data_IF_378731719417
#
_entry.id   IF_378731719417
#
_cell.length_a   1.000
_cell.length_b   1.000
_cell.length_c   1.000
_cell.angle_alpha   90.00
_cell.angle_beta   90.00
_cell.angle_gamma   90.00
#
_symmetry.space_group_name_H-M   'P 1'
#
loop_
_entity.id
_entity.type
_entity.pdbx_description
1 polymer ?
#
# COMPACT_ATOMS: atom_id res chain seq x y z
N UNK A 1 -2.16 -28.86 27.66
CA UNK A 1 -0.50 -28.46 27.72
C UNK A 1 0.01 -28.67 26.17
N UNK A 2 0.27 -27.53 25.27
CA UNK A 2 1.37 -27.63 23.72
C UNK A 2 1.60 -25.99 24.43
N UNK A 3 2.87 -25.88 24.96
CA UNK A 3 2.88 -24.19 24.42
C UNK A 3 4.13 -24.25 23.47
N UNK A 4 3.78 -23.77 21.99
CA UNK A 4 4.92 -23.65 21.23
C UNK A 4 4.52 -22.94 20.31
N UNK A 5 4.11 -21.47 20.04
CA UNK A 5 3.71 -20.45 19.33
C UNK A 5 5.42 -20.05 19.34
N UNK A 6 6.46 -20.64 18.31
CA UNK A 6 7.47 -20.16 17.80
C UNK A 6 7.16 -18.74 17.64
N UNK A 7 8.08 -18.45 18.38
CA UNK A 7 8.44 -16.42 18.17
C UNK A 7 9.26 -16.51 16.71
N UNK A 8 8.41 -16.35 15.43
CA UNK A 8 9.08 -16.39 14.19
C UNK A 8 9.95 -14.94 13.35
N UNK A 9 10.01 -14.67 14.82
CA UNK A 9 11.13 -13.12 14.56
C UNK A 9 12.40 -13.88 13.95
N UNK A 10 12.65 -14.36 12.50
CA UNK A 10 14.32 -14.28 11.94
C UNK A 10 15.05 -13.13 12.38
N UNK A 11 16.05 -12.73 13.32
CA UNK A 11 16.87 -11.78 13.15
C UNK A 11 18.13 -11.51 12.58
N UNK A 12 17.80 -11.75 11.45
CA UNK A 12 18.76 -11.51 10.14
C UNK A 12 18.49 -10.20 9.69
N UNK A 13 18.67 -9.05 10.20
CA UNK A 13 18.81 -7.85 9.73
C UNK A 13 18.97 -7.83 8.10
N UNK A 14 18.02 -7.60 7.28
CA UNK A 14 18.18 -7.62 5.73
C UNK A 14 18.97 -6.51 5.52
N UNK A 15 20.06 -6.19 4.64
CA UNK A 15 20.61 -5.24 3.97
C UNK A 15 20.18 -3.99 3.50
N UNK A 16 18.67 -3.71 4.55
CA UNK A 16 17.41 -2.48 3.99
C UNK A 16 17.95 -1.75 4.80
N UNK A 17 17.05 -0.51 4.43
CA UNK A 17 17.12 1.01 5.45
C UNK A 17 16.70 0.63 6.92
N UNK A 18 16.70 1.50 7.76
CA UNK A 18 16.55 1.00 9.06
C UNK A 18 15.05 0.85 8.92
N UNK A 19 14.44 0.59 10.10
CA UNK A 19 12.63 0.20 9.80
C UNK A 19 12.47 -1.10 9.08
N UNK A 20 13.53 -2.02 7.82
CA UNK A 20 12.84 -2.66 7.25
C UNK A 20 12.87 -3.99 8.05
N UNK A 21 11.63 -5.15 8.33
CA UNK A 21 11.27 -6.06 8.56
C UNK A 21 10.97 -7.27 7.84
N UNK A 22 11.18 -8.17 8.19
CA UNK A 22 10.84 -9.73 7.24
C UNK A 22 9.61 -10.30 8.50
N UNK A 23 8.26 -10.39 7.87
CA UNK A 23 7.83 -11.10 8.66
C UNK A 23 7.35 -12.45 7.93
N UNK A 24 6.94 -13.54 8.94
CA UNK A 24 6.07 -14.55 7.60
C UNK A 24 4.16 -13.97 8.35
N UNK A 25 3.61 -13.84 7.08
CA UNK A 25 2.01 -13.59 7.13
C UNK A 25 1.61 -14.34 6.66
N UNK A 26 0.56 -15.18 7.48
CA UNK A 26 -0.09 -16.38 6.35
C UNK A 26 0.93 -17.46 6.19
N UNK A 27 1.97 -18.14 5.60
CA UNK A 27 2.72 -18.63 5.36
C UNK A 27 3.36 -17.84 4.01
N UNK A 28 3.62 -16.41 3.73
CA UNK A 28 4.63 -15.52 2.50
C UNK A 28 5.26 -15.24 3.84
N UNK A 29 6.86 -14.97 3.40
CA UNK A 29 7.53 -14.05 3.83
C UNK A 29 6.73 -12.64 3.16
N UNK A 30 7.10 -11.75 4.18
CA UNK A 30 6.89 -10.12 3.48
C UNK A 30 7.68 -9.03 4.17
N UNK A 31 8.21 -8.16 3.61
CA UNK A 31 8.65 -6.82 4.05
C UNK A 31 7.91 -6.38 4.32
N UNK A 32 7.90 -6.09 5.46
CA UNK A 32 7.73 -4.95 6.29
C UNK A 32 8.12 -3.81 6.59
N UNK A 33 8.05 -2.55 7.04
CA UNK A 33 8.16 -1.32 6.93
C UNK A 33 8.00 -0.77 8.48
N UNK A 34 8.57 -0.72 9.33
CA UNK A 34 7.86 -0.22 10.53
C UNK A 34 8.54 0.76 11.49
N UNK A 35 7.76 1.84 11.90
CA UNK A 35 8.38 2.94 12.82
C UNK A 35 7.57 2.44 14.33
N UNK A 36 8.24 2.05 15.32
CA UNK A 36 7.56 1.63 16.35
C UNK A 36 7.51 3.13 17.48
N UNK A 37 6.31 3.01 18.30
CA UNK A 37 5.90 4.42 18.96
C UNK A 37 7.32 4.55 19.85
N UNK A 38 7.38 6.14 20.26
CA UNK A 38 7.85 6.14 20.81
C UNK A 38 7.34 5.27 22.76
N UNK A 39 8.43 5.23 23.78
CA UNK A 39 7.26 5.19 25.46
C UNK A 39 6.90 6.50 25.64
N UNK A 40 5.45 5.83 26.32
CA UNK A 40 4.68 6.72 26.13
C UNK A 40 3.54 6.57 27.49
N UNK A 41 2.89 7.73 28.27
CA UNK A 41 1.94 7.26 29.55
C UNK A 41 1.32 7.14 29.10
N UNK A 42 0.52 7.23 27.62
CA UNK A 42 -1.08 7.19 27.39
C UNK A 42 -1.21 5.91 27.51
N UNK A 43 -2.72 5.76 28.18
CA UNK A 43 -3.11 3.94 28.16
C UNK A 43 -3.87 3.78 26.76
N UNK A 44 -4.09 4.48 25.71
CA UNK A 44 -4.11 4.59 24.92
C UNK A 44 -2.80 4.07 23.55
N UNK A 45 -2.43 3.57 23.06
CA UNK A 45 -1.91 3.31 21.89
C UNK A 45 -2.55 3.71 20.79
N UNK A 46 -2.00 4.21 19.96
CA UNK A 46 -2.30 4.31 18.42
C UNK A 46 -1.28 3.40 17.10
N UNK A 47 -1.89 2.75 16.20
CA UNK A 47 -0.95 2.24 15.66
C UNK A 47 -1.87 2.46 13.77
N UNK A 48 -1.26 2.91 13.14
CA UNK A 48 -1.19 3.18 11.82
C UNK A 48 -0.52 2.32 10.72
N UNK A 49 -2.28 1.22 10.38
CA UNK A 49 -1.59 -0.06 9.43
C UNK A 49 -1.39 0.72 8.01
N UNK A 50 -0.87 0.80 7.50
CA UNK A 50 -0.88 0.90 6.26
C UNK A 50 -0.22 0.28 4.87
N UNK A 51 -1.36 0.19 3.74
CA UNK A 51 -1.43 -0.47 2.24
C UNK A 51 -1.08 0.17 1.48
N UNK A 52 -0.07 -0.39 0.90
CA UNK A 52 0.28 0.13 -0.67
C UNK A 52 -0.57 0.07 -1.65
N UNK A 53 -0.34 0.63 -3.35
CA UNK A 53 -1.01 0.68 -4.19
C UNK A 53 -0.19 -0.25 -4.95
N UNK A 54 -1.04 -0.64 -6.29
CA UNK A 54 0.03 -1.73 -7.31
C UNK A 54 1.69 -0.62 -7.33
N UNK A 55 2.91 -1.09 -7.98
CA UNK A 55 2.94 -2.38 -7.66
C UNK A 55 3.16 -2.84 -6.20
N UNK A 56 2.58 -2.62 -5.13
CA UNK A 56 2.88 -3.44 -4.28
C UNK A 56 4.54 -3.59 -3.25
N UNK A 57 4.84 -2.43 -3.74
CA UNK A 57 6.20 -2.54 -2.56
C UNK A 57 6.10 -1.54 -1.46
N UNK A 58 6.41 -2.34 -1.12
CA UNK A 58 6.65 -0.80 0.42
C UNK A 58 7.42 0.13 0.30
N UNK A 59 8.61 -0.09 0.02
CA UNK A 59 9.85 0.59 -0.51
C UNK A 59 9.15 2.24 -0.91
N UNK A 60 8.50 2.34 -1.79
CA UNK A 60 7.87 3.86 -2.58
C UNK A 60 7.27 4.50 -1.23
N UNK A 61 6.86 3.93 -0.19
CA UNK A 61 6.10 5.03 0.73
C UNK A 61 7.05 4.90 2.18
N UNK A 62 8.46 4.39 1.89
CA UNK A 62 9.19 4.73 3.32
C UNK A 62 9.34 5.87 3.50
N UNK A 63 9.61 7.26 2.43
CA UNK A 63 9.48 8.65 2.71
C UNK A 63 8.47 9.25 3.71
N UNK A 64 7.12 8.71 2.94
CA UNK A 64 5.84 8.91 3.55
C UNK A 64 5.70 8.53 4.55
N UNK A 65 5.93 7.12 5.52
CA UNK A 65 5.45 6.48 6.57
C UNK A 65 6.51 7.39 7.55
N UNK A 66 7.87 7.55 7.31
CA UNK A 66 8.76 8.18 7.86
C UNK A 66 8.21 9.28 8.33
N UNK A 67 8.05 10.44 7.55
CA UNK A 67 7.67 11.76 7.80
C UNK A 67 5.97 12.02 8.56
N UNK A 68 5.09 10.65 8.21
CA UNK A 68 3.73 10.44 8.98
C UNK A 68 4.44 10.02 10.67
N UNK A 69 5.40 9.44 10.97
CA UNK A 69 5.42 9.02 12.15
C UNK A 69 6.36 10.41 13.24
N UNK A 70 7.12 11.25 12.03
CA UNK A 70 7.76 12.45 12.60
C UNK A 70 7.09 13.38 12.74
N UNK A 71 5.90 13.45 11.98
CA UNK A 71 4.70 14.38 12.34
C UNK A 71 3.90 14.22 13.61
N UNK A 72 4.02 12.95 14.17
CA UNK A 72 3.23 12.39 15.41
C UNK A 72 4.60 12.38 16.67
N UNK A 73 6.02 13.08 16.42
CA UNK A 73 6.42 13.60 17.31
C UNK A 73 6.99 11.51 17.99
N UNK A 74 6.98 10.91 17.15
CA UNK A 74 6.99 9.22 16.81
C UNK A 74 6.61 8.54 18.38
N UNK A 75 4.83 9.24 19.00
CA UNK A 75 4.08 8.97 19.55
C UNK A 75 2.80 7.63 18.76
N UNK A 76 2.99 8.09 17.78
CA UNK A 76 2.17 7.06 16.33
C UNK A 76 2.96 5.96 16.24
N UNK A 77 2.90 4.89 16.06
CA UNK A 77 3.53 3.59 16.08
C UNK A 77 2.58 3.92 14.55
N UNK A 78 4.16 3.41 13.29
CA UNK A 78 3.42 3.53 11.70
C UNK A 78 4.05 1.69 11.32
N UNK A 79 2.97 1.22 10.49
CA UNK A 79 3.98 0.16 10.19
C UNK A 79 2.99 -0.50 8.99
N UNK A 80 3.65 -0.82 7.97
CA UNK A 80 3.25 -1.24 6.42
C UNK A 80 3.61 -2.09 6.03
N UNK A 81 2.84 -2.83 4.73
CA UNK A 81 3.56 -4.27 4.49
C UNK A 81 3.63 -4.06 2.81
N UNK A 82 4.28 -4.75 2.01
CA UNK A 82 4.31 -5.30 0.30
C UNK A 82 3.41 -5.80 0.30
N UNK A 83 3.20 -6.72 -1.18
CA UNK A 83 2.28 -7.26 -1.42
C UNK A 83 3.19 -8.68 -1.43
N UNK A 84 2.72 -10.33 -0.91
CA UNK A 84 3.65 -11.13 -0.87
C UNK A 84 3.73 -11.37 -2.94
N UNK A 85 4.74 -12.01 -3.35
CA UNK A 85 5.33 -11.98 -4.37
C UNK A 85 5.81 -10.25 -5.11
N UNK A 86 5.88 -9.31 -4.09
CA UNK A 86 6.18 -7.81 -4.41
C UNK A 86 7.63 -7.85 -3.88
N UNK A 87 8.59 -7.65 -3.93
CA UNK A 87 9.59 -6.97 -2.62
C UNK A 87 10.63 -7.01 -3.29
N UNK A 88 11.50 -6.41 -2.66
CA UNK A 88 12.96 -5.59 -3.00
C UNK A 88 13.88 -6.45 -2.42
N UNK A 89 13.39 -7.50 -0.94
CA UNK A 89 14.80 -8.09 -0.65
C UNK A 89 15.05 -9.33 0.15
N UNK A 90 13.20 -9.92 -0.70
CA UNK A 90 12.94 -10.66 -0.77
C UNK A 90 13.24 -11.75 -2.00
N UNK A 91 14.05 -12.62 -2.36
CA UNK A 91 14.02 -13.45 -3.36
C UNK A 91 12.87 -15.16 -3.66
N UNK A 92 12.08 -14.27 -4.76
CA UNK A 92 11.11 -15.20 -4.30
C UNK A 92 11.36 -16.38 -5.68
N UNK A 93 12.13 -17.36 -5.12
CA UNK A 93 11.66 -19.02 -6.06
C UNK A 93 10.45 -19.64 -6.61
N UNK A 94 8.79 -19.23 -6.05
CA UNK A 94 8.24 -19.35 -6.64
C UNK A 94 7.65 -18.42 -7.54
N UNK A 95 7.51 -18.13 -8.74
CA UNK A 95 6.85 -17.50 -10.09
C UNK A 95 5.76 -16.97 -9.95
N UNK A 96 4.53 -18.32 -9.31
CA UNK A 96 3.55 -17.68 -9.27
C UNK A 96 2.65 -16.30 -8.77
N UNK A 97 2.24 -15.32 -9.74
CA UNK A 97 1.51 -14.00 -9.62
C UNK A 97 -0.21 -14.70 -8.61
N UNK A 98 0.31 -14.00 -7.51
CA UNK A 98 -1.20 -14.20 -6.32
C UNK A 98 -2.57 -12.98 -6.99
N UNK A 99 -3.37 -13.88 -7.08
CA UNK A 99 -5.08 -13.39 -7.27
C UNK A 99 -4.82 -12.16 -5.85
N UNK A 100 -6.00 -11.15 -6.32
CA UNK A 100 -6.63 -10.11 -5.69
C UNK A 100 -6.82 -10.89 -4.63
N UNK A 101 -7.92 -11.94 -4.69
CA UNK A 101 -8.21 -12.71 -3.57
C UNK A 101 -7.47 -12.88 -2.48
N UNK A 102 -5.99 -13.82 -2.59
CA UNK A 102 -4.88 -13.49 -2.06
C UNK A 102 -4.06 -13.21 -1.53
N UNK A 103 -4.38 -11.70 -2.49
CA UNK A 103 -3.58 -10.47 -1.65
C UNK A 103 -4.86 -9.88 -0.31
N UNK A 104 -5.93 -9.86 -0.92
CA UNK A 104 -7.07 -9.33 0.69
C UNK A 104 -6.80 -10.40 1.43
N UNK A 105 -6.42 -11.88 1.11
CA UNK A 105 -6.32 -12.28 2.16
C UNK A 105 -5.17 -12.53 2.94
N UNK A 106 -3.96 -12.06 2.26
CA UNK A 106 -2.66 -12.06 3.17
C UNK A 106 -3.07 -10.42 3.96
N UNK A 107 -3.74 -9.44 3.70
CA UNK A 107 -3.46 -8.17 3.99
C UNK A 107 -4.40 -8.20 5.30
N UNK A 108 -5.85 -9.02 5.34
CA UNK A 108 -6.43 -9.52 6.42
C UNK A 108 -5.52 -10.28 7.28
N UNK A 109 -4.25 -10.63 7.28
CA UNK A 109 -3.80 -11.93 7.90
C UNK A 109 -2.59 -10.98 8.60
N UNK A 110 -2.00 -10.30 7.59
CA UNK A 110 -1.49 -9.34 7.79
C UNK A 110 -1.45 -8.35 9.11
N UNK A 111 -2.83 -7.65 9.29
CA UNK A 111 -3.62 -6.86 10.11
C UNK A 111 -3.68 -7.44 11.35
N UNK A 112 -4.40 -8.86 11.33
CA UNK A 112 -3.81 -9.88 12.38
C UNK A 112 -3.04 -9.89 13.23
N UNK A 113 -1.92 -10.13 12.30
CA UNK A 113 -0.48 -10.35 12.99
C UNK A 113 -0.22 -9.03 13.83
N UNK A 114 -0.63 -8.07 13.21
CA UNK A 114 -0.24 -7.16 14.01
C UNK A 114 -1.27 -6.61 15.00
N UNK A 115 -2.22 -6.65 15.26
CA UNK A 115 -2.98 -6.64 16.20
C UNK A 115 -2.48 -7.79 17.62
N UNK A 116 -2.29 -9.14 17.09
CA UNK A 116 -1.67 -9.78 17.94
C UNK A 116 -0.73 -8.70 18.94
N UNK A 117 0.20 -8.28 18.54
CA UNK A 117 1.42 -7.44 19.40
C UNK A 117 0.60 -6.08 20.15
N UNK A 118 -0.62 -6.38 20.45
CA UNK A 118 -0.75 -4.97 21.33
C UNK A 118 -2.60 -5.68 22.35
N UNK A 119 -2.48 -4.97 23.10
CA UNK A 119 -3.66 -5.33 23.56
C UNK A 119 -4.65 -4.14 23.04
N UNK A 120 -5.99 -5.68 23.13
CA UNK A 120 -7.07 -5.10 22.19
C UNK A 120 -7.86 -4.34 22.71
N UNK A 121 -7.70 -3.67 24.09
CA UNK A 121 -8.62 -2.84 24.82
C UNK A 121 -8.18 -1.56 25.08
N UNK A 122 -6.99 -1.37 24.63
CA UNK A 122 -6.18 -0.25 24.89
C UNK A 122 -5.30 0.30 23.40
N UNK A 123 -5.85 -0.13 22.40
CA UNK A 123 -5.30 0.08 20.92
C UNK A 123 -6.15 0.29 20.08
N UNK A 124 -5.99 1.74 19.61
CA UNK A 124 -6.94 2.16 18.23
C UNK A 124 -6.24 2.01 16.69
N UNK A 125 -6.61 1.66 16.08
CA UNK A 125 -6.08 1.08 14.75
C UNK A 125 -6.67 2.20 13.48
N UNK A 126 -5.26 2.61 12.89
CA UNK A 126 -5.94 3.51 12.25
C UNK A 126 -5.45 2.91 10.33
N UNK A 127 -5.91 2.73 9.68
CA UNK A 127 -5.62 1.55 7.93
C UNK A 127 -5.79 3.01 7.64
N UNK A 128 -4.06 3.00 6.76
CA UNK A 128 -3.70 4.05 5.39
C UNK A 128 -3.76 3.18 4.26
N UNK A 129 -4.40 3.57 3.10
CA UNK A 129 -4.33 2.56 1.63
C UNK A 129 -4.41 4.03 0.72
N UNK A 130 -3.12 3.51 -0.07
CA UNK A 130 -3.02 3.98 -1.51
C UNK A 130 -3.43 3.29 -2.94
N UNK A 131 -4.68 4.02 -3.61
CA UNK A 131 -4.90 3.59 -4.67
C UNK A 131 -5.73 2.17 -4.09
N UNK A 132 -5.26 0.73 -4.61
CA UNK A 132 -5.40 -0.39 -4.33
C UNK A 132 -5.57 -0.57 -2.87
N UNK A 133 -4.57 -0.20 -2.26
CA UNK A 133 -4.12 -0.12 -0.51
C UNK A 133 -5.59 0.61 0.21
N UNK A 134 -6.22 1.54 -0.66
CA UNK A 134 -7.75 1.69 0.13
C UNK A 134 -8.80 0.72 -0.48
N UNK A 135 -9.01 -0.02 -1.45
CA UNK A 135 -9.56 -0.96 -1.37
C UNK A 135 -9.42 -1.80 -0.31
N UNK A 136 -8.49 -2.40 -0.04
CA UNK A 136 -7.41 -3.75 0.70
C UNK A 136 -7.86 -3.40 2.61
N UNK A 137 -7.99 -1.67 2.66
CA UNK A 137 -8.43 -1.28 3.92
C UNK A 137 -9.88 -1.21 3.93
N UNK A 138 -10.86 -1.68 3.08
CA UNK A 138 -12.19 -1.75 3.14
C UNK A 138 -12.65 -2.87 3.20
N UNK A 139 -11.61 -3.62 2.78
CA UNK A 139 -11.34 -5.33 2.79
C UNK A 139 -11.43 -5.92 4.36
N UNK A 140 -10.22 -5.42 4.73
CA UNK A 140 -9.74 -5.57 6.31
C UNK A 140 -10.41 -5.08 7.25
N UNK A 141 -11.24 -3.60 7.12
CA UNK A 141 -11.96 -3.09 8.04
C UNK A 141 -13.42 -4.23 8.26
N UNK A 142 -14.12 -4.87 6.93
CA UNK A 142 -15.00 -5.70 6.78
C UNK A 142 -14.98 -6.87 7.48
N UNK A 143 -13.73 -7.22 7.35
CA UNK A 143 -13.50 -8.85 8.28
C UNK A 143 -13.03 -8.65 9.53
N UNK A 144 -12.93 -7.43 10.19
CA UNK A 144 -12.11 -7.40 11.85
C UNK A 144 -13.34 -6.71 12.53
N UNK A 145 -14.90 -6.87 12.61
CA UNK A 145 -15.20 -6.23 13.99
C UNK A 145 -14.96 -6.14 14.82
N UNK A 146 -14.05 -6.83 15.96
CA UNK A 146 -13.80 -6.94 16.99
C UNK A 146 -12.96 -5.87 17.23
N UNK A 147 -11.85 -5.26 16.26
CA UNK A 147 -10.39 -4.16 16.08
C UNK A 147 -11.08 -2.98 16.29
N UNK A 148 -10.96 -2.21 16.84
CA UNK A 148 -11.15 -0.65 17.27
C UNK A 148 -10.18 0.05 16.16
N UNK A 149 -10.88 -0.05 15.23
CA UNK A 149 -10.17 0.75 13.74
C UNK A 149 -11.44 1.89 14.06
N UNK A 150 -10.63 2.83 13.86
CA UNK A 150 -11.11 4.09 14.39
C UNK A 150 -11.21 5.37 12.97
N UNK A 151 -10.24 5.03 12.29
CA UNK A 151 -9.99 5.78 11.14
C UNK A 151 -9.87 4.85 9.97
N UNK A 152 -10.16 5.17 8.57
CA UNK A 152 -9.61 4.70 7.57
C UNK A 152 -9.28 5.92 6.54
N UNK A 153 -8.06 6.12 6.47
CA UNK A 153 -7.91 7.42 5.31
C UNK A 153 -7.42 6.57 3.66
N UNK A 154 -7.85 6.82 3.10
CA UNK A 154 -7.83 6.54 1.57
C UNK A 154 -7.54 7.50 1.02
N UNK A 155 -5.80 7.35 0.25
CA UNK A 155 -5.46 8.16 -0.79
C UNK A 155 -5.45 7.97 -1.78
N UNK A 156 -6.03 8.83 -2.32
CA UNK A 156 -6.28 8.43 -4.18
C UNK A 156 -6.88 7.03 -4.47
N UNK A 157 -7.80 6.89 -4.09
CA UNK A 157 -8.50 5.69 -3.61
C UNK A 157 -9.02 4.91 -4.85
N UNK A 158 -8.34 3.78 -5.39
CA UNK A 158 -9.38 3.22 -6.34
C UNK A 158 -10.63 1.84 -5.98
N UNK A 159 -11.49 2.18 -5.64
CA UNK A 159 -12.61 1.61 -4.85
C UNK A 159 -13.74 1.23 -5.97
N UNK A 160 -13.41 1.50 -7.32
CA UNK A 160 -14.59 0.82 -8.11
C UNK A 160 -14.20 1.45 -9.28
N UNK A 161 -14.87 0.45 -10.50
CA UNK A 161 -15.24 1.08 -12.25
C UNK A 161 -13.59 1.05 -12.35
N UNK A 162 -12.51 1.10 -12.03
CA UNK A 162 -11.23 1.23 -12.74
C UNK A 162 -10.85 0.97 -13.73
N UNK A 163 -11.43 -0.17 -14.62
CA UNK A 163 -11.12 -0.50 -15.87
C UNK A 163 -11.90 0.49 -17.10
N UNK A 164 -13.08 1.71 -16.56
CA UNK A 164 -13.64 2.59 -17.19
C UNK A 164 -12.60 3.50 -16.68
N UNK A 165 -11.77 4.04 -16.37
CA UNK A 165 -11.20 5.72 -15.58
C UNK A 165 -10.10 5.46 -17.28
N UNK A 166 -9.63 7.09 -17.43
CA UNK A 166 -8.78 7.22 -18.48
C UNK A 166 -7.49 6.13 -18.38
N UNK A 167 -6.89 5.83 -17.40
CA UNK A 167 -5.59 4.76 -17.10
C UNK A 167 -6.08 3.47 -16.92
N UNK A 168 -7.33 3.15 -16.54
CA UNK A 168 -7.51 1.95 -16.83
C UNK A 168 -7.81 1.42 -17.74
N UNK A 169 -7.92 1.57 -18.60
CA UNK A 169 -8.40 2.00 -20.46
C UNK A 169 -6.90 1.79 -20.83
N UNK A 170 -6.14 2.41 -20.58
CA UNK A 170 -4.83 1.82 -21.13
C UNK A 170 -3.58 0.86 -20.14
N UNK A 171 -4.33 0.46 -18.82
CA UNK A 171 -3.65 -0.61 -18.32
C UNK A 171 -4.09 -1.86 -18.91
N UNK A 172 -5.27 -2.22 -19.14
CA UNK A 172 -5.65 -2.95 -19.94
C UNK A 172 -4.94 -3.50 -20.91
N UNK A 173 -4.09 -2.69 -21.92
CA UNK A 173 -3.42 -3.23 -22.76
C UNK A 173 -2.16 -3.58 -22.02
N UNK A 174 -1.59 -2.98 -21.28
CA UNK A 174 -0.18 -3.38 -21.14
C UNK A 174 -0.14 -4.77 -20.00
N UNK A 175 -1.53 -4.84 -19.14
CA UNK A 175 -1.82 -6.06 -18.50
C UNK A 175 -2.07 -7.24 -19.39
N UNK A 176 -2.09 -7.38 -20.71
CA UNK A 176 -2.68 -8.43 -21.46
C UNK A 176 -1.32 -9.71 -21.18
N UNK A 177 -1.42 -11.20 -21.41
CA UNK A 177 -0.72 -12.13 -20.97
C UNK A 177 0.69 -11.91 -21.63
N UNK A 178 0.30 -11.51 -23.46
CA UNK A 178 1.62 -11.68 -24.55
C UNK A 178 2.59 -10.47 -23.93
N UNK A 179 1.78 -9.28 -23.84
CA UNK A 179 2.38 -7.89 -23.23
C UNK A 179 3.44 -8.31 -21.69
N UNK A 180 2.90 -9.21 -20.78
CA UNK A 180 3.63 -8.99 -19.47
C UNK A 180 4.69 -9.94 -19.79
N UNK A 181 4.70 -11.30 -21.13
CA UNK A 181 5.85 -11.86 -21.40
C UNK A 181 6.48 -11.18 -21.62
N UNK A 182 6.61 -10.58 -22.87
CA UNK A 182 7.38 -9.49 -23.56
C UNK A 182 8.16 -8.83 -22.51
N UNK A 183 7.76 -8.25 -21.73
CA UNK A 183 8.18 -6.97 -20.31
C UNK A 183 9.06 -7.91 -19.62
N UNK A 184 8.56 -8.86 -19.52
CA UNK A 184 9.28 -9.88 -18.59
C UNK A 184 10.69 -10.54 -19.37
N UNK A 185 10.24 -11.31 -20.05
CA UNK A 185 11.84 -11.09 -21.36
C UNK A 185 12.89 -10.10 -21.71
N UNK A 186 12.00 -9.21 -21.63
CA UNK A 186 13.15 -7.69 -22.23
C UNK A 186 13.73 -7.52 -20.70
N UNK A 187 13.32 -7.60 -19.68
CA UNK A 187 13.48 -7.40 -18.60
C UNK A 187 14.78 -8.15 -17.55
N UNK A 188 14.65 -9.16 -18.04
CA UNK A 188 15.38 -10.61 -18.03
C UNK A 188 16.48 -10.29 -18.68
N UNK A 189 16.57 -10.22 -19.92
CA UNK A 189 17.38 -10.08 -20.99
C UNK A 189 18.77 -8.50 -20.37
N UNK A 190 17.84 -7.61 -20.17
CA UNK A 190 18.46 -6.78 -19.40
C UNK A 190 18.91 -6.59 -18.34
N UNK A 191 18.50 -6.79 -17.19
CA UNK A 191 18.97 -7.49 -16.18
C UNK A 191 20.04 -8.48 -16.01
N UNK A 192 19.96 -9.24 -16.66
CA UNK A 192 21.50 -10.26 -17.21
C UNK A 192 22.76 -9.56 -18.05
N UNK A 193 22.50 -8.78 -18.42
CA UNK A 193 23.57 -7.67 -19.33
C UNK A 193 24.10 -6.86 -18.85
N UNK A 194 22.87 -5.86 -18.30
CA UNK A 194 23.69 -4.47 -17.38
C UNK A 194 23.93 -4.51 -15.81
N UNK A 195 24.93 -4.16 -15.86
CA UNK A 195 25.45 -3.94 -14.17
C UNK A 195 23.93 -3.06 -13.77
N UNK A 196 24.12 -3.50 -11.94
CA UNK A 196 23.10 -2.53 -11.32
C UNK A 196 23.32 -0.76 -11.43
N UNK A 197 24.39 -0.80 -12.01
CA UNK A 197 24.32 0.95 -11.42
C UNK A 197 24.15 1.16 -12.95
N UNK A 198 24.51 0.91 -14.41
CA UNK A 198 24.27 1.00 -15.81
C UNK A 198 22.34 1.28 -15.56
N UNK A 199 21.98 -0.02 -15.31
CA UNK A 199 20.61 -0.17 -15.45
C UNK A 199 20.00 0.94 -14.51
N UNK A 200 20.06 1.39 -13.18
CA UNK A 200 19.74 2.68 -12.73
C UNK A 200 19.74 3.81 -13.45
N UNK A 201 21.31 3.88 -14.32
CA UNK A 201 21.20 5.04 -15.13
C UNK A 201 20.30 5.24 -15.97
N UNK A 202 20.29 4.49 -16.42
CA UNK A 202 19.14 4.16 -17.72
C UNK A 202 17.84 4.66 -17.39
N UNK A 203 17.56 3.51 -16.15
CA UNK A 203 15.96 4.26 -15.84
C UNK A 203 15.64 5.58 -15.17
N UNK A 204 16.95 5.88 -14.24
CA UNK A 204 17.02 7.24 -14.15
C UNK A 204 16.67 8.79 -15.30
N UNK A 205 17.44 8.29 -16.33
CA UNK A 205 17.27 9.19 -17.67
C UNK A 205 16.36 9.18 -18.65
N UNK A 206 15.45 8.09 -18.23
CA UNK A 206 14.10 7.84 -19.21
C UNK A 206 12.89 8.30 -18.01
N UNK A 207 12.89 7.72 -16.99
CA UNK A 207 11.76 8.66 -15.91
C UNK A 207 12.07 9.76 -15.43
N UNK A 208 13.08 10.75 -15.19
CA UNK A 208 13.52 11.88 -14.18
C UNK A 208 13.80 11.55 -13.10
N UNK A 209 13.60 10.34 -12.47
CA UNK A 209 13.52 10.15 -10.95
C UNK A 209 15.26 10.03 -10.11
N UNK A 210 15.05 10.01 -8.95
CA UNK A 210 16.42 10.55 -8.41
C UNK A 210 16.28 10.26 -7.45
N UNK A 211 17.47 9.40 -6.31
CA UNK A 211 17.64 9.29 -4.81
C UNK A 211 16.48 8.08 -4.49
N UNK A 212 16.06 7.98 -3.70
CA UNK A 212 15.77 6.56 -3.13
C UNK A 212 14.56 5.78 -3.74
N UNK A 213 13.77 6.87 -4.48
CA UNK A 213 13.06 6.34 -5.63
C UNK A 213 13.06 5.74 -7.10
N UNK A 214 14.31 6.32 -7.43
CA UNK A 214 15.03 5.77 -8.05
C UNK A 214 15.55 4.38 -8.13
N UNK A 215 16.30 4.09 -6.80
CA UNK A 215 16.97 2.80 -6.60
C UNK A 215 15.75 1.58 -6.04
N UNK A 216 14.55 2.20 -5.65
CA UNK A 216 13.02 1.50 -4.92
C UNK A 216 12.68 1.16 -6.53
N UNK A 217 12.89 1.84 -7.38
CA UNK A 217 11.93 1.80 -8.97
C UNK A 217 12.94 0.66 -9.93
N UNK A 218 14.53 0.95 -10.12
CA UNK A 218 15.47 0.81 -10.71
C UNK A 218 15.55 -1.18 -10.29
N UNK A 219 15.29 -0.94 -8.49
CA UNK A 219 15.51 -2.53 -8.31
C UNK A 219 14.02 -3.51 -8.49
N UNK A 220 13.22 -2.85 -7.88
CA UNK A 220 11.89 -3.20 -8.74
C UNK A 220 12.03 -3.77 -10.26
N UNK A 221 12.35 -3.13 -10.88
CA UNK A 221 12.36 -3.23 -12.33
C UNK A 221 13.39 -4.50 -12.89
N UNK A 222 14.87 -4.34 -12.08
CA UNK A 222 15.61 -5.47 -12.16
C UNK A 222 15.37 -7.02 -11.59
N UNK A 223 14.35 -6.88 -10.85
CA UNK A 223 12.71 -8.14 -10.97
C UNK A 223 11.76 -8.19 -11.55
N UNK A 224 12.16 -9.10 -12.87
CA UNK A 224 11.10 -9.56 -13.91
C UNK A 224 10.25 -10.23 -13.49
N UNK A 225 10.22 -10.94 -12.14
CA UNK A 225 8.91 -11.29 -11.34
C UNK A 225 8.32 -10.53 -10.49
N UNK A 226 8.44 -9.02 -10.27
CA UNK A 226 8.05 -8.31 -9.74
C UNK A 226 6.96 -7.63 -10.27
N UNK A 227 7.77 -7.43 -11.80
CA UNK A 227 7.04 -6.65 -12.67
C UNK A 227 5.74 -7.41 -13.54
N UNK A 228 6.13 -8.66 -13.44
CA UNK A 228 4.70 -10.12 -13.67
C UNK A 228 4.16 -9.76 -12.99
N UNK A 229 4.14 -9.65 -11.97
CA UNK A 229 2.94 -9.61 -10.50
C UNK A 229 2.35 -8.40 -10.63
N UNK A 230 3.08 -7.57 -10.91
CA UNK A 230 2.19 -5.91 -10.90
C UNK A 230 1.43 -6.05 -11.48
N UNK A 231 2.07 -6.20 -13.39
CA UNK A 231 0.67 -6.40 -14.31
C UNK A 231 0.11 -7.28 -13.99
N UNK A 232 0.06 -8.64 -13.33
CA UNK A 232 -0.97 -9.44 -13.37
C UNK A 232 -2.05 -8.89 -12.02
N UNK A 233 -1.51 -8.80 -11.36
CA UNK A 233 -2.31 -7.63 -10.10
C UNK A 233 -3.42 -6.58 -10.67
N UNK A 234 -2.61 -6.03 -11.38
CA UNK A 234 -3.99 -4.44 -12.58
C UNK A 234 -4.52 -5.51 -13.16
N UNK A 235 -4.55 -6.36 -13.85
CA UNK A 235 -5.27 -7.14 -14.62
C UNK A 235 -6.26 -7.93 -13.71
N UNK A 236 -5.72 -8.18 -11.79
CA UNK A 236 -7.13 -8.69 -11.32
C UNK A 236 -7.97 -7.45 -10.78
N UNK A 237 -7.31 -5.95 -10.70
CA UNK A 237 -8.01 -4.94 -10.29
C UNK A 237 -9.13 -4.68 -11.66
N UNK A 238 -8.45 -4.48 -12.62
CA UNK A 238 -9.80 -4.31 -13.75
C UNK A 238 -10.55 -4.89 -13.90
N UNK A 239 -10.36 -6.22 -13.38
CA UNK A 239 -11.78 -7.10 -13.65
C UNK A 239 -12.32 -7.57 -12.64
N UNK A 240 -11.64 -7.35 -10.86
CA UNK A 240 -12.76 -7.70 -9.92
C UNK A 240 -13.27 -6.30 -9.40
N UNK A 241 -12.59 -5.32 -9.70
CA UNK A 241 -13.29 -4.21 -8.85
C UNK A 241 -13.66 -3.37 -9.73
N UNK A 242 -15.15 -3.38 -10.27
CA UNK A 242 -16.13 -3.30 -11.21
C UNK A 242 -16.82 -2.49 -11.19
N UNK A 243 -17.87 -2.44 -9.71
CA UNK A 243 -18.79 -1.75 -9.36
C UNK A 243 -18.63 -1.15 -7.83
N UNK A 244 -19.37 -0.62 -7.56
CA UNK A 244 -19.23 -0.43 -6.07
C UNK A 244 -20.05 -1.29 -5.21
N UNK A 245 -19.84 -2.56 -5.53
CA UNK A 245 -19.75 -4.31 -4.48
C UNK A 245 -20.25 -3.81 -2.98
N UNK A 246 -19.49 -2.96 -2.58
CA UNK A 246 -18.84 -2.91 -1.46
C UNK A 246 -19.72 -1.05 -0.75
N UNK A 247 -20.57 -1.10 -1.60
CA UNK A 247 -21.41 0.15 -0.76
C UNK A 247 -22.24 -0.07 0.68
N UNK A 248 -22.65 -1.07 1.11
CA UNK A 248 -23.14 -1.21 1.86
C UNK A 248 -22.28 -1.01 3.06
N UNK A 249 -20.65 -1.62 2.92
CA UNK A 249 -19.79 -1.65 4.26
C UNK A 249 -19.16 -0.17 4.40
N UNK A 250 -19.39 0.25 2.57
CA UNK A 250 -18.81 1.91 2.62
C UNK A 250 -20.18 2.96 4.01
N UNK A 251 -21.19 2.91 3.77
CA UNK A 251 -22.30 3.09 4.01
C UNK A 251 -22.02 2.94 5.63
N UNK A 252 -21.92 1.54 5.96
CA UNK A 252 -22.08 1.67 7.40
C UNK A 252 -21.03 2.06 8.40
N UNK A 253 -19.51 2.13 7.37
CA UNK A 253 -18.61 3.14 8.18
C UNK A 253 -18.33 4.03 7.83
N UNK A 254 -19.02 5.00 7.05
CA UNK A 254 -18.93 6.19 6.47
C UNK A 254 -18.42 7.17 7.29
N UNK A 255 -18.57 7.00 8.97
CA UNK A 255 -18.04 8.19 9.56
C UNK A 255 -16.74 8.11 9.82
N UNK A 256 -16.02 6.75 9.49
CA UNK A 256 -14.94 6.50 9.66
C UNK A 256 -13.82 6.69 8.76
N UNK A 257 -14.22 6.92 7.60
CA UNK A 257 -14.02 6.82 6.09
C UNK A 257 -13.64 8.58 5.92
N UNK A 258 -11.80 9.39 5.39
CA UNK A 258 -11.76 10.53 4.81
C UNK A 258 -10.40 9.26 3.72
N UNK A 259 -11.57 10.27 2.50
CA UNK A 259 -11.27 9.63 0.83
C UNK A 259 -10.56 10.88 0.53
N UNK A 260 -9.56 10.92 0.17
CA UNK A 260 -8.64 12.11 -0.76
C UNK A 260 -8.06 11.79 -1.95
N UNK A 261 -9.18 13.02 -2.89
CA UNK A 261 -9.18 12.21 -4.50
C UNK A 261 -8.25 13.60 -4.95
N UNK A 262 -7.65 12.74 -6.40
CA UNK A 262 -6.86 14.10 -7.15
C UNK A 262 -7.46 14.49 -8.02
N UNK A 263 -7.26 16.25 -8.23
CA UNK A 263 -8.39 16.75 -9.39
C UNK A 263 -8.18 16.09 -10.65
N UNK A 264 -6.60 15.69 -10.98
CA UNK A 264 -6.34 15.48 -12.38
C UNK A 264 -5.86 14.04 -12.32
N UNK A 265 -6.50 13.47 -11.54
CA UNK A 265 -6.28 11.57 -11.12
C UNK A 265 -6.76 11.00 -12.45
N UNK A 266 -6.43 10.24 -13.65
CA UNK A 266 -6.40 9.24 -14.45
C UNK A 266 -7.08 8.08 -13.44
N UNK A 267 -6.74 7.51 -12.61
CA UNK A 267 -7.17 6.01 -11.84
C UNK A 267 -8.28 6.07 -11.43
N UNK A 268 -8.50 7.48 -10.72
CA UNK A 268 -9.65 7.75 -9.27
C UNK A 268 -10.25 8.75 -9.74
N UNK A 269 -10.63 9.59 -11.18
CA UNK A 269 -10.90 10.71 -11.57
C UNK A 269 -12.27 11.67 -10.80
N UNK A 270 -11.99 12.57 -10.97
CA UNK A 270 -13.36 13.63 -9.84
C UNK A 270 -14.52 12.90 -10.27
N UNK A 271 -14.83 12.31 -11.26
CA UNK A 271 -16.22 11.50 -11.55
C UNK A 271 -16.48 10.75 -9.91
N UNK A 272 -15.63 9.81 -9.74
CA UNK A 272 -15.58 8.90 -8.22
C UNK A 272 -15.26 9.54 -7.24
N UNK A 273 -14.98 11.18 -7.03
CA UNK A 273 -15.33 12.00 -6.05
C UNK A 273 -16.20 12.24 -5.96
N UNK A 274 -17.44 12.62 -7.03
CA UNK A 274 -18.69 13.17 -6.77
C UNK A 274 -20.00 12.13 -6.53
N UNK A 275 -19.18 10.96 -7.33
CA UNK A 275 -20.18 10.00 -6.89
C UNK A 275 -19.79 9.34 -5.09
N UNK A 276 -18.57 9.40 -4.56
CA UNK A 276 -18.77 9.12 -3.03
C UNK A 276 -19.29 10.33 -2.70
N UNK A 277 -18.81 11.21 -2.74
CA UNK A 277 -19.60 12.75 -1.90
C UNK A 277 -21.25 12.39 -2.07
N UNK A 278 -21.66 11.92 -2.57
CA UNK A 278 -23.25 11.55 -2.76
C UNK A 278 -23.70 10.18 -1.85
N UNK A 279 -23.19 8.99 -2.33
CA UNK A 279 -23.23 8.28 -1.45
C UNK A 279 -22.85 7.69 -0.08
N UNK A 280 -21.71 9.07 0.33
CA UNK A 280 -21.30 8.60 2.00
C UNK A 280 -21.31 10.54 2.62
N UNK A 281 -22.73 10.48 2.85
CA UNK A 281 -22.94 11.92 3.12
C UNK A 281 -22.23 12.58 5.08
N UNK A 282 -21.55 11.34 5.34
CA UNK A 282 -21.24 11.32 6.94
C UNK A 282 -19.39 11.19 7.01
N UNK A 283 -18.84 10.58 5.41
CA UNK A 283 -17.28 10.96 5.54
C UNK A 283 -16.79 11.71 4.72
N UNK A 284 -15.37 11.97 5.45
CA UNK A 284 -14.64 13.10 4.68
C UNK A 284 -13.90 12.91 2.91
N UNK A 285 -15.36 13.27 2.07
CA UNK A 285 -14.54 12.64 0.83
C UNK A 285 -14.08 14.48 0.02
N UNK A 286 -12.73 14.47 0.02
CA UNK A 286 -12.25 15.48 -0.39
C UNK A 286 -11.54 14.93 -1.56
N UNK A 287 -11.38 16.63 -2.23
CA UNK A 287 -10.66 16.65 -3.55
C UNK A 287 -9.32 17.66 -3.46
N UNK A 288 -8.56 17.10 -3.91
CA UNK A 288 -6.75 17.77 -4.29
C UNK A 288 -6.77 18.70 -5.29
N UNK A 289 -7.01 20.15 -5.22
CA UNK A 289 -6.69 20.87 -6.26
C UNK A 289 -5.41 21.44 -6.09
N UNK A 290 -4.83 21.03 -5.75
CA UNK A 290 -3.07 21.73 -5.45
C UNK A 290 -1.86 20.51 -6.80
N UNK A 291 -2.80 19.87 -7.54
CA UNK A 291 -1.92 19.04 -8.55
C UNK A 291 -1.18 18.09 -7.97
N UNK A 292 -1.16 17.39 -6.96
CA UNK A 292 -0.50 16.37 -6.21
C UNK A 292 -1.17 14.81 -7.43
N UNK A 293 0.08 14.90 -7.80
CA UNK A 293 -0.23 13.51 -8.70
C UNK A 293 -0.35 12.02 -7.89
N UNK A 294 -1.05 11.39 -8.55
CA UNK A 294 -1.54 9.95 -8.16
C UNK A 294 -0.31 9.07 -7.65
N UNK A 295 0.89 9.56 -8.22
CA UNK A 295 1.87 8.91 -7.71
C UNK A 295 2.16 9.69 -6.55
N UNK A 296 1.82 9.99 -5.49
CA UNK A 296 2.38 11.29 -4.56
C UNK A 296 3.60 10.80 -3.97
N UNK A 297 3.83 9.52 -3.88
CA UNK A 297 5.23 8.74 -3.06
C UNK A 297 6.72 9.42 -3.99
N UNK A 298 6.34 10.20 -4.82
CA UNK A 298 7.24 10.47 -6.15
C UNK A 298 8.09 12.21 -5.38
N UNK A 299 7.28 12.67 -5.42
CA UNK A 299 7.72 14.16 -4.62
C UNK A 299 6.79 14.65 -3.79
N UNK A 300 5.64 14.11 -3.25
CA UNK A 300 4.71 14.43 -2.18
C UNK A 300 4.25 14.01 -0.99
N UNK A 301 5.83 13.29 -0.38
CA UNK A 301 5.61 12.58 0.51
C UNK A 301 5.19 13.14 2.15
N UNK A 302 6.13 14.46 2.51
CA UNK A 302 6.33 14.91 3.08
C UNK A 302 5.05 16.12 3.49
N UNK A 303 4.28 16.27 2.11
CA UNK A 303 2.94 16.99 2.47
C UNK A 303 1.91 15.86 2.62
N UNK A 304 1.90 15.15 2.10
CA UNK A 304 0.50 14.02 2.27
C UNK A 304 0.81 13.88 4.28
N UNK A 305 1.90 13.54 4.70
CA UNK A 305 2.36 13.63 5.99
C UNK A 305 1.81 14.26 6.54
N UNK A 306 1.99 15.51 6.86
CA UNK A 306 1.32 17.05 7.32
C UNK A 306 -0.19 16.52 7.47
N UNK A 307 -0.44 16.54 5.88
CA UNK A 307 -1.83 16.66 5.68
C UNK A 307 -2.85 15.38 6.05
N UNK A 308 -1.89 14.08 6.72
CA UNK A 308 -2.96 13.44 7.48
C UNK A 308 -2.50 13.45 8.67
N UNK A 309 -1.69 14.16 8.91
CA UNK A 309 -1.27 14.53 10.70
C UNK A 309 -2.70 15.25 11.04
N UNK A 310 -2.92 16.57 10.00
CA UNK A 310 -3.91 17.65 10.07
C UNK A 310 -5.35 17.11 10.40
N UNK A 311 -5.76 15.61 9.46
CA UNK A 311 -6.94 14.68 9.05
C UNK A 311 -7.18 13.99 10.66
N UNK A 312 -6.07 13.97 10.97
CA UNK A 312 -5.98 13.01 12.21
C UNK A 312 -6.07 13.70 13.47
N UNK A 313 -5.93 14.71 14.05
CA UNK A 313 -5.67 15.63 15.21
C UNK A 313 -7.26 15.50 15.94
N UNK A 314 -8.30 15.28 15.10
CA UNK A 314 -9.24 15.12 16.52
C UNK A 314 -9.67 13.47 16.72
N UNK A 315 -8.66 12.47 16.53
CA UNK A 315 -8.74 11.25 16.89
C UNK A 315 -7.60 10.44 17.70
N UNK A 316 -6.91 11.44 17.24
CA UNK A 316 -5.26 11.30 18.41
C UNK A 316 -5.21 12.13 19.26
#
# INVERSE_FOLDING_TARGET
MNRDAADTRTEDKPDGPSGYEIWNVGGHLTETLRYRALPSTSLIKHVAVFFPGNPGIIGYYQPYLQALYAEFDGTLEVVGCSYPGHSLYIEHKDTKALSLDMQISHKIAFFNTVTQNYPAMTTHYILIGHSLGAYMCLKVLGSQPEATIVRVVALFPTLHSIANTPQGQRARVYTLPPIRWTAQSILSCMTALLTPKLFSAIVGAITGMQGQILQVTARMLRSPTNVSNAMYLGACEMDQIRDLVHREALIQHADKFILYYGAEDGWSPVSHYEEMRKVLSCAQVMLCRRGIPHAFVIEHSDLLAKMTREWLNNVL
#
